data_IF_418271607014
#
_entry.id   IF_418271607014
#
_cell.length_a   1.000
_cell.length_b   1.000
_cell.length_c   1.000
_cell.angle_alpha   90.00
_cell.angle_beta   90.00
_cell.angle_gamma   90.00
#
_symmetry.space_group_name_H-M   'P 1'
#
loop_
_entity.id
_entity.type
_entity.pdbx_description
1 polymer ?
#
# COMPACT_ATOMS: atom_id res chain seq x y z
N UNK A 1 -32.29 8.63 4.69
CA UNK A 1 -33.09 7.15 4.33
C UNK A 1 -32.34 6.27 3.36
N UNK A 2 -31.90 6.08 2.20
CA UNK A 2 -31.27 5.22 1.50
C UNK A 2 -29.79 5.31 1.87
N UNK A 3 -29.41 6.68 1.61
CA UNK A 3 -27.90 6.42 1.81
C UNK A 3 -27.43 6.99 3.23
N UNK A 4 -28.75 7.14 4.23
CA UNK A 4 -28.21 6.35 6.05
C UNK A 4 -28.44 4.83 6.93
N UNK A 5 -29.11 4.48 5.56
CA UNK A 5 -29.03 2.83 5.42
C UNK A 5 -27.83 2.25 5.21
N UNK A 6 -27.23 2.75 4.09
CA UNK A 6 -26.15 2.05 3.62
C UNK A 6 -24.62 2.42 4.23
N UNK A 7 -24.41 3.78 5.07
CA UNK A 7 -23.84 3.66 5.36
C UNK A 7 -23.85 3.33 7.32
N UNK A 8 -24.92 2.70 7.56
CA UNK A 8 -25.31 2.09 8.58
C UNK A 8 -24.27 0.66 8.73
N UNK A 9 -25.35 -0.05 7.45
CA UNK A 9 -25.00 -1.12 6.93
C UNK A 9 -23.21 -1.58 6.59
N UNK A 10 -22.60 -0.39 5.82
CA UNK A 10 -20.96 -0.60 5.68
C UNK A 10 -20.89 -0.36 6.88
N UNK A 11 -20.69 0.33 8.18
CA UNK A 11 -20.57 0.83 9.75
C UNK A 11 -20.43 -0.86 10.40
N UNK A 12 -21.57 -1.24 10.16
CA UNK A 12 -21.87 -2.77 11.02
C UNK A 12 -20.84 -4.19 10.35
N UNK A 13 -20.52 -3.94 8.89
CA UNK A 13 -19.81 -4.86 8.23
C UNK A 13 -18.39 -4.56 8.80
N UNK A 14 -17.82 -2.91 8.98
CA UNK A 14 -16.66 -2.43 9.16
C UNK A 14 -16.67 -3.27 10.97
N UNK A 15 -17.42 -2.90 11.69
CA UNK A 15 -17.65 -3.69 13.19
C UNK A 15 -17.21 -4.91 13.27
N UNK A 16 -18.03 -5.68 12.38
CA UNK A 16 -18.26 -7.34 12.17
C UNK A 16 -16.58 -7.67 11.82
N UNK A 17 -16.00 -6.71 10.96
CA UNK A 17 -14.53 -7.00 10.48
C UNK A 17 -13.55 -7.17 11.49
N UNK A 18 -14.07 -5.93 12.25
CA UNK A 18 -12.71 -5.59 13.07
C UNK A 18 -12.97 -6.21 14.66
N UNK A 19 -14.08 -6.83 14.96
CA UNK A 19 -14.76 -7.92 15.72
C UNK A 19 -13.80 -9.44 15.47
N UNK A 20 -14.24 -9.70 14.22
CA UNK A 20 -13.81 -10.43 14.15
C UNK A 20 -11.57 -10.46 13.84
N UNK A 21 -11.59 -9.73 14.00
CA UNK A 21 -10.16 -9.24 13.93
C UNK A 21 -9.54 -8.88 15.09
N UNK A 22 -10.43 -9.48 16.28
CA UNK A 22 -10.11 -9.36 17.41
C UNK A 22 -10.17 -10.99 18.22
N UNK A 23 -10.94 -11.34 17.96
CA UNK A 23 -10.90 -13.13 18.18
C UNK A 23 -9.78 -14.15 17.47
N UNK A 24 -9.61 -14.86 18.55
CA UNK A 24 -8.47 -15.50 18.25
C UNK A 24 -8.70 -16.53 16.71
N UNK A 25 -7.50 -16.20 15.88
CA UNK A 25 -7.37 -17.20 14.49
C UNK A 25 -8.06 -18.67 14.57
N UNK A 26 -9.43 -18.89 14.64
CA UNK A 26 -10.22 -19.77 14.84
C UNK A 26 -9.94 -20.54 13.08
N UNK A 27 -9.59 -21.76 12.81
CA UNK A 27 -9.92 -22.91 11.89
C UNK A 27 -11.07 -22.97 11.68
N UNK A 28 -11.99 -22.89 12.17
CA UNK A 28 -13.20 -23.45 12.12
C UNK A 28 -13.62 -23.18 10.98
N UNK A 29 -14.49 -24.61 10.37
CA UNK A 29 -14.42 -24.91 9.17
C UNK A 29 -15.88 -24.05 8.89
N UNK A 30 -15.91 -22.90 8.23
CA UNK A 30 -17.23 -22.09 8.36
C UNK A 30 -18.10 -23.10 7.13
N UNK A 31 -19.59 -22.02 7.40
CA UNK A 31 -20.55 -22.48 7.02
C UNK A 31 -21.10 -22.29 5.93
N UNK A 32 -20.73 -21.21 5.43
CA UNK A 32 -21.61 -20.85 3.86
C UNK A 32 -20.40 -21.21 2.92
N UNK A 33 -20.92 -21.45 1.58
CA UNK A 33 -20.54 -22.19 0.55
C UNK A 33 -19.15 -21.14 0.10
N UNK A 34 -19.32 -19.59 -0.40
CA UNK A 34 -18.75 -18.62 -0.42
C UNK A 34 -17.36 -18.57 0.65
N UNK A 35 -17.85 -18.71 1.48
CA UNK A 35 -16.53 -18.52 3.23
C UNK A 35 -15.71 -19.85 2.64
N UNK A 36 -16.36 -20.81 2.68
CA UNK A 36 -15.58 -22.76 2.62
C UNK A 36 -14.37 -21.89 0.90
N UNK A 37 -15.14 -21.96 -0.17
CA UNK A 37 -14.43 -21.68 -0.93
C UNK A 37 -13.04 -20.73 -0.92
N UNK A 38 -13.59 -19.21 -0.24
CA UNK A 38 -12.60 -18.51 0.11
C UNK A 38 -11.43 -19.02 1.33
N UNK A 39 -11.46 -19.70 2.30
CA UNK A 39 -11.03 -20.67 3.19
C UNK A 39 -10.39 -21.06 2.20
N UNK A 40 -10.59 -22.25 1.74
CA UNK A 40 -9.60 -23.09 0.93
C UNK A 40 -8.33 -22.40 0.35
N UNK A 41 -9.14 -21.73 -0.74
CA UNK A 41 -7.70 -20.55 -1.35
C UNK A 41 -6.73 -19.97 -0.62
N UNK A 42 -7.20 -19.48 0.74
CA UNK A 42 -6.55 -18.56 1.76
C UNK A 42 -5.46 -20.28 2.78
N UNK A 43 -5.90 -21.07 3.14
CA UNK A 43 -5.24 -22.20 3.49
C UNK A 43 -3.95 -22.62 3.26
N UNK A 44 -3.46 -22.38 2.28
CA UNK A 44 -1.71 -22.66 1.76
C UNK A 44 -1.21 -21.27 2.42
N UNK A 45 -1.43 -20.31 2.61
CA UNK A 45 -1.13 -19.14 3.57
C UNK A 45 -1.46 -19.18 4.63
N UNK A 46 -2.91 -19.09 4.93
CA UNK A 46 -3.00 -19.44 7.05
C UNK A 46 -2.38 -20.67 7.11
N UNK A 47 -2.22 -21.97 6.71
CA UNK A 47 -1.67 -22.57 7.37
C UNK A 47 -0.03 -22.73 8.02
N UNK A 48 0.55 -22.01 7.36
CA UNK A 48 1.71 -21.74 7.69
C UNK A 48 1.81 -20.66 8.83
N UNK A 49 1.33 -19.29 8.68
CA UNK A 49 1.03 -18.69 9.72
C UNK A 49 0.77 -18.84 11.00
N UNK A 50 -0.54 -19.73 10.84
CA UNK A 50 -0.96 -20.14 12.24
C UNK A 50 0.09 -21.29 13.18
N UNK A 51 0.46 -22.11 12.26
CA UNK A 51 1.61 -23.30 13.05
C UNK A 51 2.92 -22.18 13.09
N UNK A 52 2.93 -21.47 12.78
CA UNK A 52 4.81 -20.67 12.71
C UNK A 52 4.38 -19.02 13.99
N UNK A 53 3.33 -18.41 13.70
CA UNK A 53 2.83 -17.26 14.83
C UNK A 53 1.73 -17.85 16.15
N UNK A 54 2.18 -17.77 16.63
CA UNK A 54 1.64 -18.03 18.35
C UNK A 54 0.89 -16.91 18.48
N UNK A 55 -0.51 -17.23 18.25
CA UNK A 55 -1.84 -16.08 18.54
C UNK A 55 -2.02 -15.54 19.98
N UNK A 56 -1.34 -14.52 19.98
CA UNK A 56 -1.74 -13.40 21.56
C UNK A 56 -2.91 -13.04 21.91
N UNK A 57 -3.64 -13.63 20.89
CA UNK A 57 -4.86 -13.25 21.23
C UNK A 57 -5.45 -13.99 22.12
N UNK A 58 -5.26 -15.45 22.83
CA UNK A 58 -4.94 -16.31 23.51
C UNK A 58 -4.93 -15.86 24.71
N UNK A 59 -5.08 -16.24 25.83
CA UNK A 59 -4.62 -15.32 27.21
C UNK A 59 -3.55 -15.95 27.97
N UNK A 60 -3.50 -17.43 27.29
CA UNK A 60 -2.10 -18.42 27.62
C UNK A 60 -0.86 -18.20 27.04
N UNK A 61 -1.36 -18.03 25.48
CA UNK A 61 0.09 -17.22 24.48
C UNK A 61 0.07 -15.66 24.83
N UNK A 62 -0.01 -15.34 25.78
CA UNK A 62 0.17 -13.29 25.91
C UNK A 62 1.84 -13.59 26.00
N UNK A 63 2.41 -14.15 26.36
CA UNK A 63 4.01 -14.61 26.98
C UNK A 63 4.99 -14.52 25.89
N UNK A 64 4.30 -14.86 25.03
CA UNK A 64 5.42 -15.20 23.33
C UNK A 64 4.90 -13.89 22.27
N UNK A 65 4.41 -12.47 23.16
CA UNK A 65 3.99 -11.28 21.99
C UNK A 65 5.25 -11.08 21.32
N UNK A 66 6.77 -10.87 21.75
CA UNK A 66 7.69 -11.14 21.21
C UNK A 66 8.22 -11.88 20.06
N UNK A 67 7.90 -12.94 20.48
CA UNK A 67 7.54 -14.14 19.50
C UNK A 67 6.59 -13.77 18.48
N UNK A 68 5.46 -14.12 18.59
CA UNK A 68 4.70 -13.46 17.39
C UNK A 68 5.01 -12.32 16.93
N UNK A 69 5.54 -10.83 17.47
CA UNK A 69 5.65 -9.38 16.56
C UNK A 69 7.15 -9.67 15.79
N UNK A 70 7.94 -10.68 16.44
CA UNK A 70 8.68 -11.16 15.08
C UNK A 70 8.76 -11.80 14.28
N UNK A 71 7.76 -12.82 14.24
CA UNK A 71 7.72 -13.78 13.65
C UNK A 71 7.09 -13.23 12.53
N UNK A 72 5.51 -12.12 13.08
CA UNK A 72 5.02 -11.82 12.42
C UNK A 72 6.02 -10.55 11.10
N UNK A 73 6.77 -10.03 11.34
CA UNK A 73 7.76 -8.94 10.42
C UNK A 73 8.75 -9.90 9.99
N UNK A 74 9.22 -11.47 9.83
CA UNK A 74 9.56 -12.48 9.24
C UNK A 74 8.62 -12.70 8.11
N UNK A 75 7.86 -12.91 8.34
CA UNK A 75 6.65 -13.30 7.59
C UNK A 75 6.22 -12.32 6.40
N UNK A 76 6.16 -11.27 6.75
CA UNK A 76 5.98 -9.56 6.11
C UNK A 76 7.29 -9.44 5.12
N UNK A 77 8.34 -9.43 5.94
CA UNK A 77 9.57 -9.82 4.67
C UNK A 77 9.60 -10.77 3.92
N UNK A 78 9.23 -11.88 3.90
CA UNK A 78 9.00 -12.96 3.14
C UNK A 78 7.99 -12.96 2.09
N UNK A 79 6.72 -12.38 2.53
CA UNK A 79 5.86 -11.88 1.48
C UNK A 79 6.25 -10.63 0.65
N UNK A 80 7.04 -10.03 0.97
CA UNK A 80 7.15 -8.25 0.39
C UNK A 80 8.45 -8.93 -0.54
N UNK A 81 9.35 -10.12 -0.26
CA UNK A 81 10.33 -10.58 -1.44
C UNK A 81 9.47 -11.15 -2.43
N UNK A 82 8.42 -12.44 -2.15
CA UNK A 82 7.75 -13.10 -3.08
C UNK A 82 6.73 -11.83 -4.01
N UNK A 83 6.21 -10.95 -3.14
CA UNK A 83 5.83 -9.85 -4.16
C UNK A 83 6.26 -9.07 -5.19
N UNK A 84 7.17 -9.01 -5.25
CA UNK A 84 8.25 -8.33 -5.70
C UNK A 84 9.00 -9.28 -7.25
N UNK A 85 9.47 -10.37 -6.23
CA UNK A 85 9.81 -11.50 -7.29
C UNK A 85 8.41 -11.78 -8.25
N UNK A 86 7.77 -11.92 -7.50
CA UNK A 86 6.48 -12.64 -8.75
C UNK A 86 6.03 -11.06 -9.62
N UNK A 87 6.16 -9.86 -9.35
CA UNK A 87 5.88 -8.75 -9.80
C UNK A 87 7.00 -8.61 -11.05
N UNK A 88 8.49 -8.86 -10.85
CA UNK A 88 9.23 -8.84 -12.25
C UNK A 88 8.67 -9.83 -12.73
N UNK A 89 8.96 -11.29 -12.46
CA UNK A 89 8.70 -12.23 -13.45
C UNK A 89 7.45 -12.04 -14.72
N UNK A 90 5.96 -11.73 -13.87
CA UNK A 90 4.84 -11.55 -14.76
C UNK A 90 5.25 -10.19 -15.39
N UNK A 91 5.95 -8.89 -15.04
CA UNK A 91 6.57 -7.84 -16.20
C UNK A 91 7.57 -8.41 -17.08
N UNK A 92 8.48 -9.54 -16.83
CA UNK A 92 9.62 -9.57 -18.01
C UNK A 92 8.59 -10.73 -19.16
N UNK A 93 7.39 -11.40 -18.55
CA UNK A 93 6.54 -12.12 -19.16
C UNK A 93 5.84 -11.65 -20.22
N UNK A 94 4.90 -10.29 -19.56
CA UNK A 94 4.65 -9.30 -20.20
C UNK A 94 5.11 -8.58 -21.13
N UNK A 95 6.26 -8.05 -21.21
CA UNK A 95 7.50 -7.12 -21.85
C UNK A 95 6.82 -5.63 -20.88
N UNK A 96 6.88 -5.67 -19.88
CA UNK A 96 6.57 -4.44 -19.21
C UNK A 96 7.86 -4.29 -18.04
N UNK A 97 8.69 -3.05 -18.50
CA UNK A 97 9.60 -3.09 -17.81
C UNK A 97 9.58 -2.97 -15.88
N UNK A 98 10.16 -3.32 -15.33
CA UNK A 98 10.46 -3.07 -13.96
C UNK A 98 10.05 -2.09 -13.40
N UNK A 99 10.36 -0.91 -13.76
CA UNK A 99 10.48 0.50 -13.02
C UNK A 99 8.20 0.45 -13.25
N UNK A 100 8.20 -0.02 -14.47
CA UNK A 100 6.68 0.27 -14.49
C UNK A 100 5.88 -0.66 -13.70
N UNK A 101 6.17 -1.68 -14.12
CA UNK A 101 5.78 -2.28 -12.73
C UNK A 101 5.91 -1.77 -11.12
N UNK A 102 6.98 -1.66 -10.76
CA UNK A 102 7.29 -0.92 -9.33
C UNK A 102 6.22 0.07 -9.02
N UNK A 103 5.78 1.10 -10.20
CA UNK A 103 5.20 2.16 -9.66
C UNK A 103 3.53 2.25 -9.75
N UNK A 104 3.48 0.92 -10.96
CA UNK A 104 1.76 0.63 -10.37
C UNK A 104 1.56 -0.27 -9.74
N UNK A 105 1.83 -2.08 -10.02
CA UNK A 105 1.39 -2.68 -9.28
C UNK A 105 1.61 -2.98 -7.68
N UNK A 106 3.32 -2.52 -8.04
CA UNK A 106 3.91 -2.76 -6.10
C UNK A 106 3.03 -1.61 -5.48
N UNK A 107 3.35 -0.57 -5.79
CA UNK A 107 2.72 0.98 -5.59
C UNK A 107 1.25 0.48 -5.16
N UNK A 108 0.77 0.47 -5.98
CA UNK A 108 -0.72 -0.08 -5.50
C UNK A 108 -1.58 -0.81 -4.57
N UNK A 109 -0.37 -2.09 -4.61
CA UNK A 109 -0.54 -3.07 -3.92
C UNK A 109 -0.08 -2.63 -2.60
N UNK A 110 0.83 -2.27 -2.17
CA UNK A 110 1.36 -1.44 -0.63
C UNK A 110 0.24 -0.52 -0.31
N UNK A 111 -0.27 -0.07 -1.06
CA UNK A 111 -1.44 1.16 -0.69
C UNK A 111 -2.56 1.08 -0.38
N UNK A 112 -3.36 -0.20 -0.97
CA UNK A 112 -4.81 -0.75 -1.26
C UNK A 112 -5.26 -0.64 0.40
N UNK A 113 -4.49 -1.37 1.43
CA UNK A 113 -4.45 -1.77 3.13
C UNK A 113 -4.55 -0.30 3.66
N UNK A 114 -3.96 1.27 3.16
CA UNK A 114 -3.64 2.09 3.81
C UNK A 114 -4.78 3.06 3.27
N UNK A 115 -5.55 2.72 2.28
CA UNK A 115 -6.85 3.04 1.21
C UNK A 115 -7.93 2.46 2.22
N UNK A 116 -7.76 0.97 2.28
CA UNK A 116 -9.16 0.97 2.99
C UNK A 116 -9.11 1.16 4.52
N UNK A 117 -8.14 1.25 5.41
CA UNK A 117 -8.18 1.56 6.71
C UNK A 117 -8.66 3.65 6.69
N UNK A 118 -7.75 4.65 5.23
CA UNK A 118 -8.07 5.70 5.62
C UNK A 118 -9.87 6.07 4.77
N UNK A 119 -10.26 5.22 4.21
CA UNK A 119 -11.69 5.27 4.25
C UNK A 119 -12.65 4.52 5.01
N UNK A 120 -12.49 3.86 5.69
CA UNK A 120 -13.08 3.74 7.62
C UNK A 120 -12.88 4.15 7.73
N UNK A 121 -11.93 5.37 8.65
CA UNK A 121 -11.87 6.52 9.45
C UNK A 121 -12.66 7.88 8.81
N UNK A 122 -12.30 7.91 7.10
CA UNK A 122 -13.25 9.09 6.53
C UNK A 122 -14.78 8.79 6.50
N UNK A 123 -15.12 7.55 6.91
CA UNK A 123 -16.74 7.42 7.13
C UNK A 123 -17.04 7.53 8.35
N UNK A 124 -16.76 7.47 9.34
CA UNK A 124 -16.40 7.63 10.65
C UNK A 124 -16.69 8.90 10.92
N UNK A 125 -16.29 10.15 9.83
CA UNK A 125 -16.60 11.75 10.40
C UNK A 125 -15.11 11.86 10.26
N UNK A 126 -13.93 11.14 10.63
CA UNK A 126 -12.74 11.40 11.11
C UNK A 126 -11.84 11.89 9.72
N UNK A 127 -12.12 12.32 8.74
CA UNK A 127 -11.43 12.67 7.61
C UNK A 127 -10.23 13.69 7.89
N UNK A 128 -9.66 14.32 8.66
CA UNK A 128 -8.51 15.08 8.92
C UNK A 128 -7.52 14.07 9.67
N UNK A 129 -8.03 12.28 10.14
CA UNK A 129 -7.43 12.00 10.64
C UNK A 129 -7.22 11.37 9.16
N UNK A 130 -7.91 10.45 8.65
CA UNK A 130 -7.50 9.67 7.28
C UNK A 130 -6.43 10.85 6.27
N UNK A 131 -7.05 11.88 6.17
CA UNK A 131 -5.71 12.52 4.94
C UNK A 131 -4.53 12.78 6.26
N UNK A 132 -4.48 12.73 7.49
CA UNK A 132 -2.41 13.05 8.34
C UNK A 132 -2.22 11.39 8.10
N UNK A 133 -3.00 10.44 7.73
CA UNK A 133 -2.53 8.83 7.83
C UNK A 133 -1.84 9.06 6.77
N UNK A 134 -2.70 9.24 5.69
CA UNK A 134 -2.01 8.78 4.15
C UNK A 134 -1.09 9.67 3.60
N UNK A 135 -1.19 10.89 4.50
CA UNK A 135 -0.28 11.99 4.37
C UNK A 135 1.57 11.71 4.84
N UNK A 136 1.15 11.03 5.83
CA UNK A 136 1.93 10.90 6.81
C UNK A 136 3.40 9.67 6.36
N UNK A 137 2.14 8.42 6.09
CA UNK A 137 2.85 7.26 5.31
C UNK A 137 3.72 7.39 4.26
N UNK A 138 3.35 8.61 3.30
CA UNK A 138 4.26 8.84 2.22
C UNK A 138 5.56 9.84 2.37
N UNK A 139 5.53 10.43 3.53
CA UNK A 139 6.78 11.08 3.84
C UNK A 139 7.44 10.18 4.52
N UNK A 140 6.90 9.17 5.50
CA UNK A 140 7.65 8.05 6.37
C UNK A 140 8.02 7.35 5.32
N UNK A 141 8.04 6.88 4.43
CA UNK A 141 8.36 6.10 3.22
C UNK A 141 9.93 7.09 2.31
N UNK A 142 9.40 7.68 1.97
CA UNK A 142 10.51 8.97 1.45
C UNK A 142 11.65 9.54 2.04
N UNK A 143 11.51 9.19 3.56
CA UNK A 143 12.33 9.92 4.43
C UNK A 143 13.27 8.70 5.10
N UNK A 144 12.21 7.52 5.60
CA UNK A 144 12.44 6.25 6.31
C UNK A 144 12.85 5.19 5.19
N UNK A 145 11.53 4.74 4.50
CA UNK A 145 11.82 4.11 3.99
C UNK A 145 12.70 4.12 3.01
N UNK A 146 12.64 4.93 1.91
CA UNK A 146 13.50 5.11 0.19
C UNK A 146 15.41 5.22 1.58
N UNK A 147 15.57 5.48 2.44
CA UNK A 147 17.33 6.14 3.02
C UNK A 147 17.52 4.90 3.62
N UNK A 148 16.66 3.97 4.11
CA UNK A 148 17.48 2.94 5.60
C UNK A 148 17.98 1.46 4.71
N UNK A 149 17.32 1.25 3.63
CA UNK A 149 17.66 0.24 2.72
C UNK A 149 19.53 0.64 1.71
N UNK A 150 19.12 1.72 1.86
CA UNK A 150 20.40 2.67 0.94
C UNK A 150 21.80 2.28 1.75
N UNK A 151 21.55 2.84 3.25
CA UNK A 151 22.16 3.20 3.89
C UNK A 151 22.83 1.80 4.57
N UNK A 152 22.08 0.87 5.15
CA UNK A 152 22.61 -0.46 5.19
C UNK A 152 23.22 -1.18 4.18
N UNK A 153 23.16 -1.09 3.05
CA UNK A 153 23.67 -0.91 1.47
C UNK A 153 24.99 -0.61 1.50
N UNK A 154 25.20 0.46 1.51
CA UNK A 154 26.23 1.39 1.32
C UNK A 154 27.78 0.64 2.64
N UNK A 155 26.70 0.73 4.05
CA UNK A 155 27.58 0.60 5.23
C UNK A 155 28.08 -1.38 5.14
N UNK A 156 27.43 -1.96 4.43
CA UNK A 156 27.97 -3.61 4.15
C UNK A 156 29.00 -3.18 2.71
N UNK A 157 28.59 -2.87 1.91
CA UNK A 157 29.53 -2.81 0.60
C UNK A 157 30.88 -2.16 0.79
N UNK A 158 30.78 -1.25 2.33
CA UNK A 158 32.52 -0.20 2.46
C UNK A 158 31.34 1.04 2.09
N UNK A 159 30.81 2.10 2.47
CA UNK A 159 30.48 3.07 2.08
C UNK A 159 30.88 3.85 0.52
N UNK A 160 30.14 2.39 -0.50
CA UNK A 160 30.16 2.91 -1.92
C UNK A 160 28.73 3.35 -2.21
N UNK A 161 28.95 4.45 -3.21
CA UNK A 161 27.43 4.46 -3.71
C UNK A 161 26.47 3.78 -4.86
N UNK A 162 24.94 3.77 -3.86
CA UNK A 162 24.54 2.79 -5.14
C UNK A 162 24.26 3.55 -6.36
N UNK A 163 24.65 2.99 -7.37
CA UNK A 163 24.04 3.89 -8.74
C UNK A 163 22.60 3.69 -8.91
N UNK A 164 22.17 4.71 -9.50
CA UNK A 164 20.57 4.32 -9.27
C UNK A 164 20.46 4.96 -10.71
N UNK A 165 20.32 3.88 -11.82
CA UNK A 165 19.92 4.40 -13.03
C UNK A 165 18.49 4.06 -13.51
N UNK A 166 18.00 5.10 -14.10
CA UNK A 166 16.68 5.38 -14.82
C UNK A 166 16.86 5.66 -15.97
N UNK A 167 15.83 5.72 -16.75
CA UNK A 167 15.31 6.90 -17.76
C UNK A 167 14.70 7.83 -17.57
N UNK A 168 15.21 9.28 -17.92
CA UNK A 168 14.69 9.93 -17.67
C UNK A 168 14.28 10.44 -16.08
N UNK A 169 15.17 10.17 -15.26
CA UNK A 169 15.10 10.27 -13.48
C UNK A 169 14.77 11.87 -13.55
N UNK A 170 15.56 12.67 -14.18
CA UNK A 170 15.19 14.61 -14.00
C UNK A 170 14.15 14.63 -14.20
N UNK A 171 13.64 14.05 -15.15
CA UNK A 171 12.20 14.19 -15.68
C UNK A 171 10.71 14.06 -15.29
N UNK A 172 11.18 12.71 -14.42
CA UNK A 172 9.59 12.16 -13.25
C UNK A 172 10.38 12.46 -11.99
N UNK A 173 11.32 13.38 -11.29
CA UNK A 173 11.46 14.28 -10.07
C UNK A 173 10.69 15.39 -10.55
N UNK A 174 10.66 16.20 -11.63
CA UNK A 174 10.32 17.16 -12.35
C UNK A 174 8.82 16.82 -12.20
N UNK A 175 8.20 15.83 -12.80
CA UNK A 175 6.64 15.51 -12.71
C UNK A 175 6.27 14.95 -11.83
N UNK A 176 6.96 14.36 -10.48
CA UNK A 176 6.30 14.13 -9.07
C UNK A 176 5.90 15.47 -8.15
N UNK A 177 7.19 15.96 -8.61
CA UNK A 177 6.97 17.73 -7.82
C UNK A 177 6.15 18.69 -8.66
N UNK A 178 5.66 18.17 -9.79
CA UNK A 178 4.66 19.07 -10.61
C UNK A 178 3.41 18.71 -9.73
N UNK A 179 3.03 17.25 -9.87
CA UNK A 179 1.82 16.74 -9.24
C UNK A 179 1.78 17.17 -7.84
N UNK A 180 3.01 17.05 -6.78
CA UNK A 180 2.65 17.61 -5.77
C UNK A 180 2.04 18.98 -5.09
N UNK A 181 2.69 20.46 -6.36
CA UNK A 181 2.32 21.20 -5.98
C UNK A 181 0.81 21.16 -7.09
N UNK A 182 0.04 20.81 -7.73
CA UNK A 182 -1.63 20.39 -8.16
C UNK A 182 -2.18 20.05 -7.16
N UNK A 183 -1.89 18.69 -6.24
CA UNK A 183 -2.47 18.64 -5.60
C UNK A 183 -2.46 19.68 -3.88
N UNK A 184 -1.65 19.62 -3.57
CA UNK A 184 -1.58 21.24 -2.41
C UNK A 184 -2.69 22.58 -3.10
N UNK A 185 -2.19 22.45 -4.59
CA UNK A 185 -3.35 23.82 -5.03
C UNK A 185 -4.48 23.69 -5.18
N UNK A 186 -4.75 22.30 -5.44
CA UNK A 186 -6.26 21.85 -5.39
C UNK A 186 -6.93 21.27 -4.06
N UNK A 187 -6.13 21.14 -3.39
CA UNK A 187 -6.57 21.13 -1.47
C UNK A 187 -7.45 23.02 -1.40
N UNK A 188 -6.03 23.66 -1.49
CA UNK A 188 -6.14 24.88 -1.17
C UNK A 188 -7.40 25.67 -1.90
N UNK A 189 -7.64 25.45 -3.25
CA UNK A 189 -8.11 25.94 -4.03
C UNK A 189 -10.04 25.00 -2.83
N UNK A 190 -10.05 23.96 -2.62
CA UNK A 190 -11.27 23.61 -1.77
C UNK A 190 -11.69 24.00 -0.38
N UNK A 191 -10.43 24.62 -0.11
CA UNK A 191 -10.43 25.65 1.13
C UNK A 191 -10.51 24.92 2.23
N UNK A 192 -9.58 23.60 2.28
CA UNK A 192 -9.05 22.60 2.90
C UNK A 192 -10.59 21.73 3.63
N UNK A 193 -11.60 21.49 2.46
CA UNK A 193 -12.61 21.28 2.61
C UNK A 193 -12.69 19.39 1.66
N UNK A 194 -12.88 18.70 2.59
CA UNK A 194 -12.99 17.11 2.28
C UNK A 194 -14.13 16.99 0.80
N UNK A 195 -14.51 17.33 -0.45
CA UNK A 195 -15.47 17.92 -1.46
C UNK A 195 -15.61 16.13 -2.33
N UNK A 196 -16.53 15.60 -2.85
CA UNK A 196 -17.14 14.69 -3.82
C UNK A 196 -15.66 15.10 -5.25
N UNK A 197 -15.97 16.63 -5.49
CA UNK A 197 -15.71 17.11 -6.62
C UNK A 197 -13.94 17.41 -6.27
N UNK A 198 -13.23 16.84 -5.30
CA UNK A 198 -11.35 17.24 -4.57
C UNK A 198 -11.15 16.02 -4.78
N UNK A 199 -12.39 15.03 -4.55
CA UNK A 199 -11.74 13.63 -4.81
C UNK A 199 -11.94 13.11 -6.02
N UNK A 200 -13.11 13.81 -7.07
CA UNK A 200 -12.96 13.40 -8.85
C UNK A 200 -11.48 13.92 -8.91
N UNK A 201 -11.12 15.43 -9.35
CA UNK A 201 -10.40 15.57 -9.56
C UNK A 201 -8.69 15.29 -9.10
N UNK A 202 -8.38 14.29 -7.20
CA UNK A 202 -7.57 14.11 -7.49
C UNK A 202 -7.15 12.61 -7.92
N UNK A 203 -8.23 11.61 -8.17
CA UNK A 203 -8.60 10.66 -9.36
C UNK A 203 -8.11 11.27 -11.19
N UNK A 204 -8.47 12.04 -11.27
CA UNK A 204 -7.96 12.76 -12.59
C UNK A 204 -6.49 12.79 -12.83
N UNK A 205 -6.08 14.15 -11.62
CA UNK A 205 -4.56 13.88 -11.63
C UNK A 205 -3.72 12.53 -11.30
N UNK A 206 -4.18 11.69 -10.65
CA UNK A 206 -3.66 10.19 -10.71
C UNK A 206 -3.36 9.83 -11.84
N UNK A 207 -4.37 9.60 -12.49
CA UNK A 207 -5.09 8.92 -14.16
C UNK A 207 -3.68 9.67 -14.99
N UNK A 208 -3.54 10.95 -15.22
CA UNK A 208 -2.80 11.75 -15.81
C UNK A 208 -1.72 11.81 -15.40
N UNK A 209 -1.18 11.59 -14.37
CA UNK A 209 0.91 11.18 -13.68
C UNK A 209 0.81 9.74 -14.53
N UNK A 210 -0.07 8.72 -14.10
CA UNK A 210 0.39 7.87 -14.61
C UNK A 210 -0.01 7.23 -15.90
N UNK A 211 -0.43 7.89 -16.94
CA UNK A 211 -0.51 7.92 -18.36
C UNK A 211 0.73 8.35 -18.61
N UNK A 212 1.66 9.85 -18.09
CA UNK A 212 2.59 10.69 -18.63
C UNK A 212 4.18 10.14 -18.02
N UNK A 213 3.60 9.17 -16.46
CA UNK A 213 4.66 8.49 -16.29
C UNK A 213 5.35 7.48 -17.21
N UNK A 214 3.94 6.43 -17.54
CA UNK A 214 4.57 4.97 -18.34
C UNK A 214 4.66 5.45 -19.77
N UNK A 215 4.39 6.61 -19.94
CA UNK A 215 4.87 7.14 -21.70
C UNK A 215 6.28 7.53 -21.35
N UNK A 216 6.80 8.15 -20.57
CA UNK A 216 8.16 8.32 -20.22
C UNK A 216 9.21 7.61 -20.03
N UNK A 217 8.74 6.25 -19.48
CA UNK A 217 9.55 4.85 -19.54
C UNK A 217 9.72 4.49 -20.85
N UNK A 218 8.46 4.29 -21.58
CA UNK A 218 8.06 3.55 -22.27
C UNK A 218 9.18 4.07 -23.90
N UNK A 219 9.76 5.50 -23.47
CA UNK A 219 10.56 6.58 -24.55
C UNK A 219 9.49 6.85 -25.53
N UNK A 220 8.28 6.81 -25.53
CA UNK A 220 7.26 7.71 -26.08
C UNK A 220 7.56 9.27 -25.91
N UNK A 221 7.50 9.57 -24.48
CA UNK A 221 7.70 11.29 -24.75
C UNK A 221 9.56 11.29 -23.95
N UNK A 222 10.30 11.39 -25.27
CA UNK A 222 11.77 11.78 -25.14
C UNK A 222 12.08 13.33 -23.75
N UNK A 223 12.45 12.65 -22.85
CA UNK A 223 13.04 13.84 -21.48
C UNK A 223 13.97 14.61 -22.57
N UNK A 224 13.38 16.21 -22.39
CA UNK A 224 14.49 16.80 -23.40
C UNK A 224 15.96 17.52 -22.95
N UNK A 225 15.77 16.91 -21.57
CA UNK A 225 17.44 17.42 -20.78
C UNK A 225 18.06 15.97 -20.41
N UNK A 226 18.60 15.71 -20.95
CA UNK A 226 19.93 14.61 -20.55
C UNK A 226 20.64 15.16 -19.52
N UNK A 227 20.47 14.59 -18.23
CA UNK A 227 21.43 14.47 -17.01
C UNK A 227 23.02 13.68 -17.03
#
# INVERSE_FOLDING_TARGET
EEEEEEEEEEEEEEEEDEEANEEPLSLEWPETRKKQAIYLFLLPIVFPLWLTVPDVRRLESKKFFVLTFLGSVVWIAMFSYLMVWWAHQVGETIGISEEIMGLTILAAGTSIPDLITSVIVARKGLGDMAVSSSVGSNIFDITVGLPAPWLLFSLINGLQPVPVSSNGLFCAIVLLFLMLLFVISSIASCKWRMNKILGFTMFLLYFVFLIISVMLEDRIISCPVSV
#
